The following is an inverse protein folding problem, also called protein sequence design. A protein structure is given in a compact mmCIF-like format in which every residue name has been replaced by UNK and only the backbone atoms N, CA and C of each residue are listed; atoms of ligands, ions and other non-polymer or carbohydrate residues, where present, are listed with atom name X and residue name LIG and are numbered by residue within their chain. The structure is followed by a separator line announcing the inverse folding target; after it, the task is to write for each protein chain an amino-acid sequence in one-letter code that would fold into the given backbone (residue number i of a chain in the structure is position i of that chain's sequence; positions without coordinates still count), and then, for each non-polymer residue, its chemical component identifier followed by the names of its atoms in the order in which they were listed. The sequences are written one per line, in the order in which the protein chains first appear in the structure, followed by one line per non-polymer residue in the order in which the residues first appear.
data_IF_242717560228
#
_entry.id   IF_242717560228
#
_cell.length_a   1.000
_cell.length_b   1.000
_cell.length_c   1.000
_cell.angle_alpha   90.00
_cell.angle_beta   90.00
_cell.angle_gamma   90.00
#
_symmetry.space_group_name_H-M   'P 1'
#
loop_
_entity.id
_entity.type
_entity.pdbx_description
1 polymer ?
#
# COMPACT_ATOMS: atom_id res chain seq x y z
N UNK A 1 8.11 4.44 -28.27
CA UNK A 1 8.69 3.25 -27.38
C UNK A 1 9.37 3.98 -26.01
N UNK A 2 8.81 4.31 -25.26
CA UNK A 2 7.99 4.84 -24.00
C UNK A 2 9.41 3.96 -23.06
N UNK A 3 10.47 4.26 -22.68
CA UNK A 3 11.61 3.55 -21.79
C UNK A 3 11.27 4.30 -20.39
N UNK A 4 10.58 3.44 -19.48
CA UNK A 4 10.46 4.08 -18.33
C UNK A 4 11.54 3.49 -17.66
N UNK A 5 12.64 4.56 -17.24
CA UNK A 5 13.88 4.97 -16.15
C UNK A 5 13.51 4.70 -14.72
N UNK A 6 13.32 3.40 -14.09
CA UNK A 6 13.60 3.65 -12.91
C UNK A 6 14.75 2.52 -12.34
N UNK A 7 15.40 3.64 -12.33
CA UNK A 7 16.97 2.79 -11.40
C UNK A 7 17.01 3.62 -10.12
N UNK A 8 17.16 2.76 -8.89
CA UNK A 8 17.98 2.78 -7.83
C UNK A 8 16.75 3.16 -6.60
N UNK A 9 16.68 2.42 -5.92
CA UNK A 9 17.07 1.55 -4.43
C UNK A 9 16.09 0.52 -3.95
N UNK A 10 16.30 -0.35 -4.18
CA UNK A 10 16.11 -1.48 -2.54
C UNK A 10 14.64 -2.50 -3.10
N UNK A 11 15.11 -2.96 -4.17
CA UNK A 11 14.49 -4.30 -3.91
C UNK A 11 13.86 -5.10 -2.66
N UNK A 12 13.57 -4.91 -1.60
CA UNK A 12 13.31 -5.34 -0.69
C UNK A 12 12.40 -5.23 0.44
N UNK A 13 11.64 -6.41 0.41
CA UNK A 13 9.98 -6.45 1.02
C UNK A 13 9.05 -5.81 0.25
N UNK A 14 8.17 -6.57 -0.52
CA UNK A 14 7.61 -7.80 -0.29
C UNK A 14 7.34 -8.83 -2.03
N UNK A 15 7.63 -10.42 -1.81
CA UNK A 15 7.64 -10.70 -2.96
C UNK A 15 6.21 -11.12 -2.78
N UNK A 16 5.18 -10.62 -3.64
CA UNK A 16 3.84 -10.28 -3.82
C UNK A 16 2.91 -9.63 -4.84
N UNK A 17 4.01 -9.27 -6.02
CA UNK A 17 3.44 -8.19 -6.74
C UNK A 17 3.54 -9.13 -8.43
N UNK A 18 2.28 -10.24 -8.44
CA UNK A 18 1.63 -10.74 -9.11
C UNK A 18 0.55 -10.65 -9.50
N UNK A 19 0.35 -9.55 -10.45
CA UNK A 19 -0.91 -8.98 -10.52
C UNK A 19 -2.43 -9.56 -11.26
N UNK A 20 -2.40 -10.68 -11.32
CA UNK A 20 -3.50 -11.45 -11.57
C UNK A 20 -4.51 -12.80 -10.93
N UNK A 21 -4.36 -12.49 -9.74
CA UNK A 21 -5.29 -13.32 -8.69
C UNK A 21 -6.30 -12.73 -7.83
N UNK A 22 -7.64 -12.75 -8.10
CA UNK A 22 -8.59 -12.39 -7.30
C UNK A 22 -8.43 -12.21 -5.56
N UNK A 23 -7.41 -13.20 -5.51
CA UNK A 23 -7.71 -13.22 -3.46
C UNK A 23 -6.22 -13.08 -3.53
N UNK A 24 -5.21 -12.31 -4.53
CA UNK A 24 -3.53 -11.85 -4.53
C UNK A 24 -3.48 -10.38 -5.37
N UNK A 25 -4.65 -9.86 -5.97
CA UNK A 25 -4.14 -8.91 -6.70
C UNK A 25 -3.75 -7.66 -5.81
N UNK A 26 -2.83 -6.82 -6.39
CA UNK A 26 -1.85 -6.31 -5.45
C UNK A 26 -2.68 -4.61 -5.09
N UNK A 27 -3.10 -4.99 -3.86
CA UNK A 27 -3.32 -3.93 -2.72
C UNK A 27 -2.48 -2.60 -2.88
N UNK A 28 -3.07 -1.56 -2.80
CA UNK A 28 -1.65 -0.22 -2.57
C UNK A 28 -1.13 -0.47 -1.31
N UNK A 29 -0.04 -0.75 -1.65
CA UNK A 29 0.36 -0.46 0.01
C UNK A 29 0.60 1.03 0.39
N UNK A 30 0.30 2.07 1.48
CA UNK A 30 -0.25 3.01 1.53
C UNK A 30 0.82 3.26 3.44
N UNK A 31 1.76 3.97 3.60
CA UNK A 31 2.55 3.83 4.62
C UNK A 31 2.32 5.47 5.17
N UNK A 32 2.25 5.53 6.39
CA UNK A 32 2.43 6.91 7.35
C UNK A 32 3.45 7.28 7.95
N UNK A 33 3.40 7.99 8.53
CA UNK A 33 4.55 8.86 9.36
C UNK A 33 5.03 8.40 11.06
N UNK A 34 5.83 9.01 11.35
CA UNK A 34 5.74 8.80 13.41
C UNK A 34 4.77 9.76 13.59
N UNK A 35 3.65 10.56 13.32
CA UNK A 35 2.73 11.41 13.59
C UNK A 35 1.49 11.05 13.04
N UNK A 36 0.67 12.16 13.29
CA UNK A 36 -0.70 11.55 12.99
C UNK A 36 -1.23 11.69 11.66
N UNK A 37 -1.15 11.57 10.83
CA UNK A 37 -1.97 10.99 9.63
C UNK A 37 -3.34 10.79 8.79
N UNK A 38 -3.63 10.90 7.66
CA UNK A 38 -4.61 10.59 7.28
C UNK A 38 -4.34 10.32 6.40
N UNK A 39 -4.96 8.51 6.17
CA UNK A 39 -4.42 7.29 5.08
C UNK A 39 -5.98 7.36 4.57
N UNK A 40 -6.05 7.37 3.49
CA UNK A 40 -6.96 6.70 2.29
C UNK A 40 -6.72 5.73 0.92
N UNK A 41 -7.44 4.71 1.47
CA UNK A 41 -7.52 3.55 0.34
C UNK A 41 -8.37 4.03 -0.41
N UNK A 42 -8.43 2.66 -0.81
CA UNK A 42 -8.99 2.13 -2.23
C UNK A 42 -9.75 1.72 -2.39
N UNK A 43 -10.91 1.24 -3.89
CA UNK A 43 -12.26 0.09 -3.20
C UNK A 43 -11.41 -1.18 -3.43
N UNK A 44 -10.33 -1.69 -3.52
CA UNK A 44 -9.22 -3.00 -3.73
C UNK A 44 -9.14 -2.92 -2.05
N UNK A 45 -8.52 -4.23 -2.14
CA UNK A 45 -7.83 -4.76 -0.73
C UNK A 45 -6.41 -4.01 -0.74
N UNK A 46 -6.20 -3.38 0.33
CA UNK A 46 -4.95 -2.42 0.49
C UNK A 46 -3.98 -3.04 1.58
N UNK A 47 -3.11 -2.42 1.97
CA UNK A 47 -2.00 -2.42 3.26
C UNK A 47 -2.03 -1.52 3.61
N UNK A 48 -2.50 -1.06 4.50
CA UNK A 48 -1.73 0.35 5.12
C UNK A 48 -1.06 0.51 6.51
N UNK A 49 -0.66 1.45 7.07
CA UNK A 49 0.94 1.51 7.72
C UNK A 49 0.55 2.82 8.20
N UNK A 50 -0.17 2.58 9.63
CA UNK A 50 0.12 4.19 9.86
C UNK A 50 1.56 4.84 10.47
N UNK A 51 1.87 3.60 11.05
CA UNK A 51 3.20 3.55 12.42
C UNK A 51 3.01 4.63 13.38
N UNK A 52 3.43 5.42 13.66
CA UNK A 52 3.34 6.37 14.80
C UNK A 52 2.24 7.61 15.00
N UNK A 53 1.49 7.93 16.19
CA UNK A 53 1.07 8.98 16.10
C UNK A 53 -0.68 8.37 16.25
N UNK A 54 -1.59 9.33 15.96
CA UNK A 54 -3.26 9.21 16.00
C UNK A 54 -3.59 9.11 15.38
N UNK A 55 -3.46 7.65 13.93
CA UNK A 55 -3.99 8.05 12.69
C UNK A 55 -5.33 8.23 12.49
N UNK A 56 -5.86 8.94 11.00
CA UNK A 56 -7.13 8.47 10.62
C UNK A 56 -7.14 7.91 9.51
N UNK A 57 -7.54 6.61 9.31
CA UNK A 57 -7.81 5.82 8.33
C UNK A 57 -8.56 5.33 7.72
N UNK A 58 -9.34 5.73 6.37
CA UNK A 58 -10.29 5.56 5.47
C UNK A 58 -10.02 4.60 4.20
N UNK A 59 -9.85 3.14 4.98
CA UNK A 59 -9.52 2.02 4.17
C UNK A 59 -10.43 1.91 2.57
N UNK A 60 -12.01 2.37 2.92
CA UNK A 60 -12.54 2.20 1.59
C UNK A 60 -13.03 0.57 1.89
N UNK A 61 -12.97 0.04 0.49
CA UNK A 61 -13.62 -1.07 0.18
C UNK A 61 -12.59 -2.40 -0.15
N UNK A 62 -13.21 -3.27 -0.16
CA UNK A 62 -11.98 -4.56 -0.07
C UNK A 62 -11.48 -4.91 1.13
N UNK A 63 -10.97 -5.79 1.26
CA UNK A 63 -10.50 -7.01 2.55
C UNK A 63 -9.10 -6.18 2.99
N UNK A 64 -8.77 -5.56 3.81
CA UNK A 64 -7.65 -4.16 3.78
C UNK A 64 -7.01 -4.97 5.42
N UNK A 65 -5.78 -4.97 4.92
CA UNK A 65 -4.68 -4.96 6.25
C UNK A 65 -4.09 -3.85 6.71
N UNK A 66 -4.84 -3.50 8.09
CA UNK A 66 -4.39 -1.76 8.82
C UNK A 66 -3.38 -2.38 9.71
N UNK A 67 -1.86 -1.82 9.92
CA UNK A 67 -0.96 -2.24 11.12
C UNK A 67 -0.68 -0.63 11.31
#
# INVERSE_FOLDING_TARGET
MLNMHVLDLGEEWCPGLFANDPATAPGNLIVGTEGDDVLVGTDARDIIVGLGGDDTIHALGGDDSIA
#
